data_IF_525265666163
#
_entry.id   IF_525265666163
#
_cell.length_a   1.000
_cell.length_b   1.000
_cell.length_c   1.000
_cell.angle_alpha   90.00
_cell.angle_beta   90.00
_cell.angle_gamma   90.00
#
_symmetry.space_group_name_H-M   'P 1'
#
loop_
_entity.id
_entity.type
_entity.pdbx_description
1 polymer ?
#
# COMPACT_ATOMS: atom_id res chain seq x y z
N UNK A 1 -16.23 25.50 -10.11
CA UNK A 1 -15.96 25.07 -9.60
C UNK A 1 -16.02 24.05 -8.73
N UNK A 2 -17.18 24.67 -7.87
CA UNK A 2 -17.93 23.65 -6.77
C UNK A 2 -18.69 22.50 -7.35
N UNK A 3 -19.07 23.02 -8.17
CA UNK A 3 -20.83 21.72 -9.06
C UNK A 3 -19.78 20.98 -9.75
N UNK A 4 -18.89 20.82 -9.60
CA UNK A 4 -17.90 19.51 -10.16
C UNK A 4 -17.76 18.67 -9.24
N UNK A 5 -17.46 18.64 -8.10
CA UNK A 5 -17.70 17.82 -6.83
C UNK A 5 -18.74 17.40 -5.62
N UNK A 6 -19.81 18.28 -5.87
CA UNK A 6 -20.59 18.35 -5.35
C UNK A 6 -21.92 17.45 -5.69
N UNK A 7 -22.17 17.57 -7.21
CA UNK A 7 -23.33 16.67 -8.45
C UNK A 7 -22.79 15.07 -8.35
N UNK A 8 -21.60 14.50 -8.14
CA UNK A 8 -21.45 13.53 -8.09
C UNK A 8 -22.53 12.77 -6.84
N UNK A 9 -23.16 11.54 -7.40
CA UNK A 9 -24.28 10.58 -6.64
C UNK A 9 -23.23 10.28 -5.04
N UNK A 10 -23.71 10.42 -4.02
CA UNK A 10 -23.03 9.75 -2.79
C UNK A 10 -22.35 8.70 -3.07
N UNK A 11 -23.05 7.94 -4.25
CA UNK A 11 -21.86 6.26 -4.37
C UNK A 11 -20.80 6.47 -5.04
N UNK A 12 -20.61 7.73 -5.69
CA UNK A 12 -19.35 7.91 -6.36
C UNK A 12 -18.16 8.31 -5.82
N UNK A 13 -18.85 9.45 -4.47
CA UNK A 13 -18.03 9.96 -3.25
C UNK A 13 -17.38 8.84 -2.62
N UNK A 14 -18.55 8.39 -2.39
CA UNK A 14 -17.94 6.68 -1.28
C UNK A 14 -16.81 5.93 -2.01
N UNK A 15 -17.40 5.73 -3.27
CA UNK A 15 -16.25 4.94 -4.01
C UNK A 15 -14.56 5.20 -4.54
N UNK A 16 -14.46 6.69 -4.19
CA UNK A 16 -13.64 7.39 -4.32
C UNK A 16 -12.92 7.30 -3.35
N UNK A 17 -13.37 7.78 -2.28
CA UNK A 17 -13.00 7.31 -0.78
C UNK A 17 -12.50 6.33 -0.51
N UNK A 18 -13.01 5.08 -0.58
CA UNK A 18 -12.85 3.54 -0.17
C UNK A 18 -11.39 3.47 -1.39
N UNK A 19 -11.13 3.96 -2.77
CA UNK A 19 -10.23 3.28 -3.65
C UNK A 19 -9.06 3.93 -3.24
N UNK A 20 -9.13 5.27 -2.77
CA UNK A 20 -8.08 6.18 -2.00
C UNK A 20 -7.60 5.80 -0.96
N UNK A 21 -8.54 4.98 0.03
CA UNK A 21 -8.24 4.54 1.40
C UNK A 21 -7.36 2.86 1.21
N UNK A 22 -8.03 2.44 0.14
CA UNK A 22 -7.01 0.85 -0.29
C UNK A 22 -5.50 1.49 -1.01
N UNK A 23 -5.29 2.52 -1.91
CA UNK A 23 -4.37 2.95 -2.26
C UNK A 23 -3.01 2.85 -0.88
N UNK A 24 -3.46 4.11 -0.27
CA UNK A 24 -2.87 4.53 1.24
C UNK A 24 -2.43 2.87 1.83
N UNK A 25 -2.93 2.33 1.84
CA UNK A 25 -3.09 1.10 2.85
C UNK A 25 -1.99 0.08 2.20
N UNK A 26 -2.11 0.13 0.80
CA UNK A 26 -1.12 -0.93 -0.37
C UNK A 26 0.12 0.07 -0.52
N UNK A 27 -0.33 1.05 -0.51
CA UNK A 27 1.31 2.06 -0.51
C UNK A 27 2.21 2.28 0.50
N UNK A 28 1.53 1.66 1.88
CA UNK A 28 2.30 1.92 3.11
C UNK A 28 2.88 0.78 3.38
N UNK A 29 2.14 -0.22 2.96
CA UNK A 29 2.52 -1.89 3.22
C UNK A 29 3.83 -2.01 2.25
N UNK A 30 3.58 -1.58 1.11
CA UNK A 30 4.86 -1.46 0.22
C UNK A 30 6.10 -0.76 0.37
N UNK A 31 5.87 0.42 1.00
CA UNK A 31 7.15 1.23 1.33
C UNK A 31 7.77 0.55 2.57
N UNK A 32 7.01 0.51 3.47
CA UNK A 32 7.50 -1.13 4.38
C UNK A 32 8.63 -1.65 4.44
N UNK A 33 7.99 -2.67 3.04
CA UNK A 33 8.08 -4.27 2.07
C UNK A 33 9.88 -3.21 1.65
N UNK A 34 9.72 -2.33 0.84
CA UNK A 34 10.72 -1.93 0.31
C UNK A 34 11.72 -1.34 0.92
N UNK A 35 11.89 -1.15 2.41
CA UNK A 35 12.47 -0.45 3.52
C UNK A 35 13.38 -1.65 3.58
N UNK A 36 12.89 -2.52 3.58
CA UNK A 36 13.30 -3.65 4.51
C UNK A 36 14.47 -4.69 3.50
N UNK A 37 13.84 -4.43 2.38
CA UNK A 37 14.74 -4.89 1.01
C UNK A 37 15.86 -4.04 1.20
N UNK A 38 15.16 -2.53 0.28
CA UNK A 38 17.45 -2.05 0.61
C UNK A 38 17.81 -1.69 2.20
N UNK A 39 17.47 -1.87 3.06
CA UNK A 39 18.49 -1.78 4.46
C UNK A 39 19.04 -3.20 4.28
N UNK A 40 18.30 -4.48 3.74
CA UNK A 40 19.15 -5.92 3.73
C UNK A 40 19.92 -5.85 2.52
N UNK A 41 20.29 -5.21 1.52
CA UNK A 41 21.29 -5.15 0.56
C UNK A 41 22.49 -4.43 0.95
N UNK A 42 22.34 -3.24 1.36
CA UNK A 42 23.13 -1.89 2.45
C UNK A 42 23.98 -3.53 3.42
N UNK A 43 23.44 -4.49 4.00
CA UNK A 43 23.73 -5.17 4.99
C UNK A 43 24.59 -6.65 4.20
N UNK A 44 24.59 -6.40 2.91
CA UNK A 44 25.11 -7.84 2.58
C UNK A 44 24.19 -9.20 2.77
N UNK A 45 23.00 -8.65 2.80
CA UNK A 45 22.01 -9.87 3.24
C UNK A 45 20.78 -10.47 3.06
N UNK A 46 20.14 -11.53 2.66
CA UNK A 46 19.07 -11.93 2.11
C UNK A 46 17.84 -10.89 3.24
N UNK A 47 17.32 -9.98 2.12
CA UNK A 47 15.89 -9.37 2.40
C UNK A 47 14.92 -10.31 2.60
N UNK A 48 13.91 -10.16 3.41
CA UNK A 48 12.45 -10.67 3.42
C UNK A 48 12.36 -11.70 2.48
N UNK A 49 11.82 -12.98 2.55
CA UNK A 49 11.42 -13.97 2.02
C UNK A 49 10.71 -15.28 2.33
N UNK A 50 9.94 -14.76 3.47
CA UNK A 50 9.37 -15.83 4.18
C UNK A 50 7.80 -16.30 3.78
N UNK A 51 7.66 -15.16 3.53
CA UNK A 51 5.86 -15.07 3.27
C UNK A 51 6.06 -14.52 1.35
N UNK A 52 4.91 -15.05 1.03
CA UNK A 52 5.03 -14.98 -0.40
C UNK A 52 6.13 -14.76 -1.59
N UNK A 53 6.15 -14.57 -2.89
CA UNK A 53 6.81 -14.43 -3.48
C UNK A 53 7.92 -13.07 -3.29
N UNK A 54 9.21 -13.25 -3.53
CA UNK A 54 9.93 -11.94 -2.96
C UNK A 54 9.10 -11.22 -1.64
N UNK A 55 8.58 -11.78 -0.45
CA UNK A 55 8.15 -11.52 0.49
C UNK A 55 7.31 -10.06 0.73
N UNK A 56 7.01 -10.38 -0.72
CA UNK A 56 5.70 -8.61 -0.51
C UNK A 56 4.45 -8.61 0.49
N UNK A 57 3.99 -10.05 0.64
CA UNK A 57 2.63 -10.47 1.58
C UNK A 57 3.60 -10.67 2.93
N UNK A 58 4.69 -9.82 3.51
CA UNK A 58 5.16 -10.04 4.76
C UNK A 58 4.76 -8.84 6.11
N UNK A 59 4.53 -7.69 5.01
CA UNK A 59 4.02 -6.67 5.98
C UNK A 59 2.45 -6.73 5.98
N UNK A 60 1.81 -7.74 5.40
CA UNK A 60 0.14 -8.07 5.29
C UNK A 60 0.00 -9.15 6.16
N UNK A 61 1.00 -10.00 6.36
CA UNK A 61 1.16 -11.31 7.83
C UNK A 61 1.31 -10.76 8.92
N UNK A 62 2.60 -9.53 8.96
CA UNK A 62 2.79 -8.89 10.54
C UNK A 62 1.88 -7.91 11.05
N UNK A 63 0.55 -7.84 9.99
CA UNK A 63 -0.46 -6.53 10.20
C UNK A 63 -1.76 -7.65 10.87
#
# INVERSE_FOLDING_TARGET
MRELILDDPLSIVILKAVIIFVICLVSTIMAVWGERRIVARMQMRLGPNRVGKFGVLQGLADG
#
